data_IF_044078623901
#
_entry.id   IF_044078623901
#
_cell.length_a   1.000
_cell.length_b   1.000
_cell.length_c   1.000
_cell.angle_alpha   90.00
_cell.angle_beta   90.00
_cell.angle_gamma   90.00
#
_symmetry.space_group_name_H-M   'P 1'
#
loop_
_entity.id
_entity.type
_entity.pdbx_description
1 polymer ?
#
# COMPACT_ATOMS: atom_id res chain seq x y z
N UNK A 1 -2.22 -48.87 -2.09
CA UNK A 1 -2.90 -49.29 -3.54
C UNK A 1 -3.58 -48.04 -3.89
N UNK A 2 -2.85 -47.55 -4.96
CA UNK A 2 -2.90 -46.36 -6.15
C UNK A 2 -4.25 -46.34 -6.61
N UNK A 3 -5.23 -45.50 -6.34
CA UNK A 3 -6.10 -44.76 -6.92
C UNK A 3 -6.29 -43.85 -7.56
N UNK A 4 -5.44 -43.44 -8.99
CA UNK A 4 -5.54 -42.50 -10.00
C UNK A 4 -6.73 -42.03 -10.87
N UNK A 5 -7.21 -40.59 -10.21
CA UNK A 5 -9.10 -40.81 -11.32
C UNK A 5 -8.47 -39.58 -11.50
N UNK A 6 -7.87 -38.34 -12.84
CA UNK A 6 -9.03 -38.70 -14.43
C UNK A 6 -9.85 -37.45 -13.72
N UNK A 7 -9.29 -35.92 -14.12
CA UNK A 7 -9.70 -35.48 -15.16
C UNK A 7 -10.95 -35.27 -16.01
N UNK A 8 -11.28 -33.91 -16.31
CA UNK A 8 -12.39 -33.29 -16.58
C UNK A 8 -12.03 -31.78 -16.71
N UNK A 9 -11.03 -31.63 -17.68
CA UNK A 9 -10.96 -29.88 -18.49
C UNK A 9 -11.94 -29.42 -19.00
N UNK A 10 -12.88 -28.49 -18.57
CA UNK A 10 -14.24 -27.86 -19.16
C UNK A 10 -13.09 -26.76 -20.32
N UNK A 11 -13.15 -27.03 -21.50
CA UNK A 11 -12.57 -26.31 -22.41
C UNK A 11 -13.58 -25.26 -22.91
N UNK A 12 -14.21 -23.82 -22.42
CA UNK A 12 -15.29 -23.22 -22.65
C UNK A 12 -14.63 -22.18 -24.08
N UNK A 13 -15.30 -22.61 -25.02
CA UNK A 13 -15.13 -21.73 -26.63
C UNK A 13 -15.91 -20.72 -26.87
N UNK A 14 -15.63 -19.18 -27.34
CA UNK A 14 -15.93 -18.49 -27.61
C UNK A 14 -17.72 -17.89 -27.38
N UNK A 15 -18.01 -16.80 -27.07
CA UNK A 15 -18.54 -15.71 -28.72
C UNK A 15 -17.98 -14.53 -28.19
N UNK A 16 -17.44 -14.16 -28.91
CA UNK A 16 -17.27 -12.73 -29.69
C UNK A 16 -18.34 -11.70 -30.50
N UNK A 17 -19.10 -11.10 -29.63
CA UNK A 17 -20.29 -10.59 -30.43
C UNK A 17 -19.66 -9.02 -30.93
N UNK A 18 -18.93 -8.90 -32.09
CA UNK A 18 -18.80 -7.58 -32.54
C UNK A 18 -20.07 -7.00 -32.97
N UNK A 19 -20.90 -5.91 -32.59
CA UNK A 19 -21.63 -5.41 -33.39
C UNK A 19 -20.83 -3.95 -32.98
N UNK A 20 -20.77 -3.14 -34.38
CA UNK A 20 -20.42 -2.12 -34.63
C UNK A 20 -21.08 -0.66 -35.35
N UNK A 21 -21.14 -0.01 -34.24
CA UNK A 21 -22.34 0.97 -34.77
C UNK A 21 -21.64 2.26 -34.77
N UNK A 22 -21.58 2.95 -36.08
CA UNK A 22 -20.69 4.24 -36.20
C UNK A 22 -21.98 4.81 -36.16
N UNK A 23 -22.14 6.02 -35.81
CA UNK A 23 -22.67 7.58 -35.63
C UNK A 23 -21.45 8.66 -35.36
N UNK A 24 -21.34 9.25 -36.55
CA UNK A 24 -21.01 10.68 -36.60
C UNK A 24 -22.18 11.58 -36.52
N UNK A 25 -21.61 12.82 -36.64
CA UNK A 25 -22.41 13.83 -35.95
C UNK A 25 -23.18 14.25 -34.96
N UNK A 26 -22.99 16.08 -34.13
CA UNK A 26 -22.84 16.81 -35.26
C UNK A 26 -22.09 17.96 -33.83
N UNK A 27 -21.63 18.65 -34.29
CA UNK A 27 -20.58 19.67 -33.84
C UNK A 27 -21.61 21.42 -33.63
N UNK A 28 -22.08 21.71 -32.80
CA UNK A 28 -22.68 23.21 -32.32
C UNK A 28 -21.18 24.09 -31.53
N UNK A 29 -21.27 24.71 -32.63
CA UNK A 29 -20.73 25.85 -31.86
C UNK A 29 -21.32 26.94 -31.45
N UNK A 30 -21.33 27.08 -30.16
CA UNK A 30 -21.92 28.83 -30.13
C UNK A 30 -20.81 28.90 -29.38
N UNK A 31 -20.49 30.57 -29.55
CA UNK A 31 -19.07 31.83 -29.27
C UNK A 31 -19.79 32.97 -28.11
N UNK A 32 -18.51 32.98 -27.96
CA UNK A 32 -18.79 34.45 -27.17
C UNK A 32 -19.04 34.73 -25.76
N UNK A 33 -18.23 35.61 -25.14
CA UNK A 33 -18.43 36.59 -24.38
C UNK A 33 -18.88 36.33 -22.72
N UNK A 34 -18.14 37.19 -21.57
CA UNK A 34 -17.15 38.11 -21.23
C UNK A 34 -16.92 38.41 -19.87
N UNK A 35 -16.00 38.48 -19.42
CA UNK A 35 -14.94 39.81 -18.72
C UNK A 35 -16.13 40.11 -17.60
N UNK A 36 -15.70 39.69 -15.78
CA UNK A 36 -14.52 40.56 -15.59
C UNK A 36 -13.82 40.32 -14.32
N UNK A 37 -13.23 40.35 -14.16
CA UNK A 37 -11.88 40.53 -12.95
C UNK A 37 -12.11 41.40 -11.63
N UNK A 38 -11.59 40.99 -10.19
CA UNK A 38 -11.28 41.93 -9.21
C UNK A 38 -10.28 40.93 -9.10
N UNK A 39 -8.60 41.22 -8.31
CA UNK A 39 -7.93 41.74 -7.98
C UNK A 39 -7.53 41.45 -6.15
N UNK A 40 -6.52 41.00 -5.68
CA UNK A 40 -5.53 41.25 -4.77
C UNK A 40 -6.00 41.90 -3.37
N UNK A 41 -5.14 40.75 -2.46
CA UNK A 41 -3.99 41.50 -1.93
C UNK A 41 -3.22 40.28 -0.93
N UNK A 42 -1.98 40.58 -1.06
CA UNK A 42 -0.98 39.89 0.05
C UNK A 42 -0.44 40.44 1.65
N UNK A 43 -0.32 39.85 2.35
CA UNK A 43 0.53 40.28 3.09
C UNK A 43 0.31 39.45 4.12
N UNK A 44 1.82 38.06 4.52
CA UNK A 44 3.07 38.75 4.90
C UNK A 44 3.32 38.92 6.53
N UNK A 45 3.59 38.10 7.51
CA UNK A 45 4.61 38.15 8.43
C UNK A 45 4.94 36.78 9.28
N UNK A 46 6.84 36.67 8.98
CA UNK A 46 7.63 36.05 9.63
C UNK A 46 7.59 36.80 10.97
N UNK A 47 8.07 35.81 12.22
CA UNK A 47 8.51 36.55 13.15
C UNK A 47 9.59 35.17 13.94
N UNK A 48 10.67 36.00 13.32
CA UNK A 48 11.77 35.07 14.46
C UNK A 48 12.19 35.80 15.74
N UNK A 49 12.38 34.86 16.68
CA UNK A 49 13.53 34.96 17.36
C UNK A 49 14.43 33.57 17.78
N UNK A 50 15.85 34.04 17.37
CA UNK A 50 16.82 33.89 18.25
C UNK A 50 17.38 34.21 19.91
N UNK A 51 17.51 33.41 20.94
CA UNK A 51 18.47 32.32 21.05
C UNK A 51 19.41 32.58 22.50
N UNK A 52 20.23 31.14 22.88
CA UNK A 52 20.96 30.89 23.62
C UNK A 52 21.26 30.11 24.26
N UNK A 53 22.42 29.46 23.58
CA UNK A 53 23.30 28.55 24.54
C UNK A 53 23.62 28.42 26.29
N UNK A 54 23.90 27.49 26.81
CA UNK A 54 24.75 26.41 27.54
C UNK A 54 25.44 24.98 27.32
N UNK A 55 26.56 24.68 26.77
CA UNK A 55 26.69 23.22 27.06
C UNK A 55 26.89 22.53 28.17
N UNK A 56 27.09 21.14 28.33
CA UNK A 56 27.99 20.50 28.68
C UNK A 56 27.81 18.72 28.67
N UNK A 57 28.36 18.47 27.74
CA UNK A 57 29.37 16.79 28.38
C UNK A 57 28.60 15.43 28.30
N UNK A 58 29.19 14.58 26.57
CA UNK A 58 29.72 13.71 26.64
C UNK A 58 29.00 12.24 26.91
N UNK A 59 28.34 11.53 25.44
CA UNK A 59 29.20 10.32 25.16
C UNK A 59 29.34 10.06 23.30
N UNK A 60 30.15 10.36 22.98
CA UNK A 60 30.47 9.97 21.77
C UNK A 60 30.21 8.39 21.76
N UNK A 61 29.27 7.77 21.36
CA UNK A 61 29.06 6.45 20.68
C UNK A 61 28.86 6.61 19.50
N UNK A 62 29.74 5.94 18.62
CA UNK A 62 30.03 6.15 17.42
C UNK A 62 28.46 5.78 16.59
N UNK A 63 28.29 6.70 16.09
CA UNK A 63 27.01 7.13 14.98
C UNK A 63 27.79 7.26 13.44
N UNK A 64 27.45 5.64 12.93
CA UNK A 64 27.82 6.05 11.62
C UNK A 64 26.48 6.90 11.01
N UNK A 65 26.05 8.13 11.30
CA UNK A 65 24.97 8.39 10.36
C UNK A 65 25.36 9.16 9.04
N UNK A 66 25.60 7.80 7.99
CA UNK A 66 24.75 7.95 7.06
C UNK A 66 22.71 8.40 7.24
N UNK A 67 22.69 9.65 7.30
CA UNK A 67 21.63 10.05 6.94
C UNK A 67 20.74 9.54 6.29
N UNK A 68 19.73 8.25 6.96
CA UNK A 68 19.57 6.70 6.30
C UNK A 68 17.84 7.40 6.09
N UNK A 69 17.55 7.51 4.87
CA UNK A 69 16.52 7.35 4.23
C UNK A 69 15.34 6.48 5.16
N UNK A 70 14.28 7.20 6.05
CA UNK A 70 13.40 6.11 6.53
C UNK A 70 12.42 5.40 5.72
N UNK A 71 11.72 4.57 6.09
CA UNK A 71 11.17 4.00 4.73
C UNK A 71 9.72 5.06 4.74
N UNK A 72 9.52 5.67 6.09
CA UNK A 72 8.09 6.72 5.72
C UNK A 72 8.30 7.51 5.00
N UNK A 73 9.06 7.73 4.87
CA UNK A 73 10.07 9.14 3.70
C UNK A 73 10.01 8.30 1.87
N UNK A 74 10.80 7.61 2.48
CA UNK A 74 10.44 6.58 0.89
C UNK A 74 9.01 6.34 0.33
N UNK A 75 8.46 5.79 1.17
CA UNK A 75 6.82 5.46 1.18
C UNK A 75 6.26 6.93 0.32
N UNK A 76 6.77 8.11 1.18
CA UNK A 76 6.04 9.60 0.80
C UNK A 76 6.41 9.73 -0.19
N UNK A 77 7.85 9.75 -0.73
CA UNK A 77 8.01 9.97 -2.19
C UNK A 77 7.15 9.27 -3.26
N UNK A 78 7.18 7.60 -2.64
CA UNK A 78 6.44 7.22 -3.95
C UNK A 78 5.29 7.58 -4.11
N UNK A 79 4.35 8.13 -3.01
CA UNK A 79 3.14 8.55 -2.80
C UNK A 79 2.83 9.83 -3.88
N UNK A 80 3.78 10.65 -3.01
CA UNK A 80 3.67 11.86 -4.13
C UNK A 80 4.57 11.90 -5.78
N UNK A 81 4.99 10.82 -6.38
CA UNK A 81 5.78 10.73 -7.54
C UNK A 81 4.25 10.13 -8.59
N UNK A 82 4.64 10.97 -9.58
CA UNK A 82 3.66 10.57 -10.74
C UNK A 82 3.32 9.67 -10.66
N UNK A 83 1.93 8.91 -11.28
CA UNK A 83 1.86 7.69 -12.13
C UNK A 83 0.29 6.88 -11.28
N UNK A 84 0.26 6.04 -11.61
CA UNK A 84 -1.59 5.11 -11.37
C UNK A 84 -0.87 4.35 -10.41
N UNK A 85 -1.53 3.85 -9.54
CA UNK A 85 -1.55 2.44 -8.35
C UNK A 85 -0.25 1.69 -8.70
N UNK A 86 -0.07 0.96 -10.10
CA UNK A 86 0.59 0.19 -10.75
C UNK A 86 2.08 0.72 -10.78
N UNK A 87 2.46 2.14 -11.02
CA UNK A 87 3.51 2.75 -11.16
C UNK A 87 3.70 2.95 -9.51
N UNK A 88 3.15 3.07 -9.15
CA UNK A 88 3.63 3.55 -7.24
C UNK A 88 3.97 1.76 -7.10
N UNK A 89 3.06 1.06 -6.79
CA UNK A 89 3.35 -0.11 -6.90
C UNK A 89 4.41 -0.64 -7.20
N UNK A 90 5.15 -0.64 -8.34
CA UNK A 90 6.47 -1.05 -8.98
C UNK A 90 7.34 0.01 -8.35
N UNK A 91 7.71 0.96 -8.03
CA UNK A 91 8.44 1.70 -7.28
C UNK A 91 8.25 1.16 -5.70
N UNK A 92 7.72 0.93 -5.13
CA UNK A 92 7.31 -0.11 -3.66
C UNK A 92 8.58 -1.46 -3.83
N UNK A 93 8.17 -2.03 -4.80
CA UNK A 93 8.41 -3.39 -4.95
C UNK A 93 10.11 -3.33 -5.34
N UNK A 94 10.49 -2.12 -5.84
CA UNK A 94 12.12 -1.66 -6.11
C UNK A 94 12.48 -1.56 -4.77
N UNK A 95 12.02 -0.67 -4.13
CA UNK A 95 12.20 -0.34 -2.83
C UNK A 95 12.57 -1.77 -1.35
N UNK A 96 11.35 -2.20 -1.93
CA UNK A 96 11.41 -3.20 -0.85
C UNK A 96 12.19 -4.74 -1.05
N UNK A 97 12.56 -4.55 -2.60
CA UNK A 97 13.93 -5.61 -2.77
C UNK A 97 14.91 -5.28 -1.53
N UNK A 98 15.45 -4.25 -1.64
CA UNK A 98 16.93 -3.88 -1.18
C UNK A 98 16.70 -3.54 0.06
N UNK A 99 15.59 -3.28 0.70
CA UNK A 99 15.06 -2.54 2.48
C UNK A 99 15.12 -3.88 3.13
N UNK A 100 16.17 -3.22 4.64
CA UNK A 100 16.49 -3.73 5.13
C UNK A 100 15.80 -3.32 6.74
N UNK A 101 14.86 -4.16 7.02
CA UNK A 101 14.31 -3.54 8.62
C UNK A 101 15.20 -3.77 9.36
N UNK A 102 15.25 -2.97 10.52
CA UNK A 102 15.94 -3.26 11.94
C UNK A 102 14.55 -4.62 12.82
N UNK A 103 15.39 -5.04 13.62
CA UNK A 103 14.86 -5.33 14.78
C UNK A 103 13.09 -4.95 15.58
N UNK A 104 13.87 -3.35 15.96
CA UNK A 104 12.70 -2.83 16.09
C UNK A 104 11.64 -2.08 15.17
N UNK A 105 11.77 -2.13 14.43
CA UNK A 105 10.99 -2.16 12.78
C UNK A 105 10.35 -3.04 12.56
N UNK A 106 10.89 -4.43 12.69
CA UNK A 106 10.01 -5.95 12.63
C UNK A 106 8.70 -5.84 14.15
N UNK A 107 9.46 -5.53 15.19
CA UNK A 107 8.41 -5.77 16.27
C UNK A 107 7.23 -4.76 15.73
N UNK A 108 7.58 -3.32 15.42
CA UNK A 108 6.70 -2.12 15.37
C UNK A 108 6.01 -3.00 14.05
N UNK A 109 6.33 -3.16 12.73
CA UNK A 109 5.29 -3.78 11.91
C UNK A 109 4.63 -4.99 11.71
N UNK A 110 5.09 -5.82 13.01
CA UNK A 110 4.02 -6.83 13.54
C UNK A 110 2.91 -6.30 13.90
N UNK A 111 3.07 -5.10 15.25
CA UNK A 111 1.80 -4.37 16.50
C UNK A 111 0.91 -3.98 14.94
N UNK A 112 1.67 -3.41 14.57
CA UNK A 112 0.51 -2.54 13.00
C UNK A 112 -0.57 -3.33 12.45
N UNK A 113 0.50 -4.92 12.05
CA UNK A 113 -0.72 -5.43 11.28
C UNK A 113 -1.45 -6.00 11.94
N UNK A 114 -1.28 -6.44 13.15
CA UNK A 114 -2.39 -7.39 14.29
C UNK A 114 -3.21 -6.05 14.24
N UNK A 115 -2.81 -5.02 15.00
CA UNK A 115 -3.92 -4.40 15.48
C UNK A 115 -4.83 -3.70 13.94
N UNK A 116 -4.21 -3.55 13.21
CA UNK A 116 -4.79 -3.18 12.16
C UNK A 116 -6.18 -4.08 11.60
N UNK A 117 -5.48 -5.14 11.72
CA UNK A 117 -6.73 -6.52 11.22
C UNK A 117 -7.94 -6.45 12.43
N UNK A 118 -7.13 -6.63 13.60
CA UNK A 118 -8.40 -6.76 14.80
C UNK A 118 -9.41 -5.90 14.67
N UNK A 119 -9.05 -4.44 14.04
CA UNK A 119 -9.67 -3.15 14.46
C UNK A 119 -10.67 -3.31 12.79
N UNK A 120 -10.37 -4.32 12.35
CA UNK A 120 -11.03 -4.65 10.74
C UNK A 120 -10.70 -3.34 9.96
N UNK A 121 -9.49 -2.59 9.78
CA UNK A 121 -9.31 -1.44 9.35
C UNK A 121 -8.60 -1.64 7.23
N UNK A 122 -7.90 -3.01 7.82
CA UNK A 122 -7.02 -2.96 7.11
C UNK A 122 -7.28 -2.78 5.14
N UNK A 123 -8.43 -2.98 5.20
CA UNK A 123 -9.07 -2.64 3.92
C UNK A 123 -10.03 -1.60 4.01
N UNK A 124 -10.22 -0.99 4.66
CA UNK A 124 -11.42 0.68 5.36
C UNK A 124 -11.19 1.36 4.22
N UNK A 125 -9.78 1.97 3.81
CA UNK A 125 -9.91 2.97 3.08
C UNK A 125 -8.52 2.67 1.63
N UNK A 126 -8.95 1.91 0.57
CA UNK A 126 -7.81 1.14 -0.41
C UNK A 126 -8.02 2.45 -1.32
N UNK A 127 -8.05 3.50 -1.20
CA UNK A 127 -7.70 4.71 -2.46
C UNK A 127 -6.63 5.38 -1.48
N UNK A 128 -6.55 5.65 -0.69
CA UNK A 128 -5.12 5.64 0.70
C UNK A 128 -4.22 5.45 0.03
N UNK A 129 -2.88 6.16 -0.56
CA UNK A 129 -1.96 5.75 -1.08
C UNK A 129 -0.50 5.54 -0.04
N UNK A 130 -1.08 6.08 0.68
CA UNK A 130 0.22 6.35 1.71
C UNK A 130 -0.27 5.11 2.70
N UNK A 131 -1.41 5.25 3.32
CA UNK A 131 -1.92 3.93 4.21
C UNK A 131 -1.51 2.30 3.31
N UNK A 132 -1.93 2.27 2.02
CA UNK A 132 -1.97 1.04 1.53
C UNK A 132 -1.13 0.46 1.17
N UNK A 133 0.47 1.31 0.30
CA UNK A 133 1.61 1.46 0.37
C UNK A 133 2.63 0.87 1.87
N UNK A 134 2.19 2.12 2.73
CA UNK A 134 2.30 1.30 4.10
C UNK A 134 2.30 -0.13 4.22
N UNK A 135 0.68 -0.46 4.22
CA UNK A 135 0.67 -1.56 4.97
C UNK A 135 1.19 -2.99 4.13
N UNK A 136 1.51 -2.66 2.58
CA UNK A 136 1.76 -3.36 1.68
C UNK A 136 3.44 -3.75 2.23
N UNK A 137 4.09 -2.36 2.38
CA UNK A 137 5.81 -2.77 3.11
C UNK A 137 5.77 -3.64 4.00
N UNK A 138 5.24 -3.15 5.29
CA UNK A 138 4.94 -3.78 6.44
C UNK A 138 4.67 -5.34 6.35
N UNK A 139 3.69 -5.58 5.72
CA UNK A 139 3.07 -7.17 5.82
C UNK A 139 4.21 -7.65 4.67
N UNK A 140 4.82 -7.00 3.84
CA UNK A 140 5.87 -8.09 3.02
C UNK A 140 7.09 -7.77 4.14
N UNK A 141 7.49 -7.32 4.69
CA UNK A 141 9.08 -7.50 5.86
C UNK A 141 8.15 -8.44 6.28
N UNK A 142 6.84 -8.09 7.82
CA UNK A 142 7.15 -9.60 8.32
C UNK A 142 6.51 -10.98 7.34
N UNK A 143 5.96 -10.88 6.30
CA UNK A 143 6.15 -12.40 5.46
C UNK A 143 7.76 -12.50 5.52
N UNK A 144 8.74 -12.14 5.14
CA UNK A 144 9.92 -12.46 5.13
C UNK A 144 10.90 -13.11 6.05
N UNK A 145 10.65 -12.25 7.28
CA UNK A 145 11.27 -12.51 8.89
C UNK A 145 10.54 -13.38 8.96
N UNK A 146 9.41 -13.69 8.78
CA UNK A 146 8.76 -14.58 9.69
C UNK A 146 8.42 -16.15 8.85
N UNK A 147 8.98 -16.10 7.80
CA UNK A 147 8.90 -17.54 7.15
C UNK A 147 8.56 -18.71 7.73
N UNK A 148 7.23 -19.62 7.00
CA UNK A 148 7.02 -20.85 7.45
C UNK A 148 6.16 -20.88 9.23
N UNK A 149 6.04 -19.67 9.77
CA UNK A 149 5.32 -19.38 11.03
C UNK A 149 3.78 -19.09 10.90
N UNK A 150 2.87 -19.14 11.81
CA UNK A 150 1.77 -18.78 11.51
C UNK A 150 1.59 -16.55 11.20
N UNK A 151 2.40 -16.70 12.08
CA UNK A 151 2.67 -15.20 11.84
C UNK A 151 3.06 -14.26 10.30
N UNK A 152 3.96 -15.16 9.71
CA UNK A 152 4.31 -15.01 8.52
C UNK A 152 3.72 -15.72 7.50
N UNK A 153 2.84 -16.67 7.94
CA UNK A 153 1.22 -17.23 6.38
C UNK A 153 0.36 -15.83 6.85
N UNK A 154 0.01 -15.45 8.19
CA UNK A 154 -1.06 -14.44 8.11
C UNK A 154 -0.21 -13.37 7.07
N UNK A 155 1.11 -12.85 7.58
CA UNK A 155 1.29 -11.76 6.64
C UNK A 155 1.24 -11.82 5.43
N UNK A 156 1.48 -12.97 5.18
CA UNK A 156 1.32 -13.24 3.22
C UNK A 156 0.31 -13.44 3.06
N UNK A 157 -0.62 -13.81 3.39
CA UNK A 157 -2.00 -13.81 2.74
C UNK A 157 -2.72 -12.23 2.86
N UNK A 158 -2.51 -11.39 4.17
CA UNK A 158 -2.88 -10.04 4.36
C UNK A 158 -2.29 -8.83 3.18
N UNK A 159 -1.03 -9.18 3.09
CA UNK A 159 -0.30 -8.92 1.84
C UNK A 159 -0.61 -8.75 0.38
N UNK A 160 -1.13 -10.14 0.48
CA UNK A 160 -2.20 -10.50 -0.93
C UNK A 160 -3.13 -9.94 -1.11
N UNK A 161 -4.33 -9.56 -0.14
CA UNK A 161 -5.48 -8.62 -0.12
C UNK A 161 -5.22 -7.40 -0.51
N UNK A 162 -3.91 -6.85 0.46
CA UNK A 162 -3.45 -5.06 0.46
C UNK A 162 -2.84 -5.16 -1.21
N UNK A 163 -2.17 -5.98 -1.85
CA UNK A 163 -1.95 -5.74 -3.02
C UNK A 163 -3.32 -5.70 -4.08
N UNK A 164 -3.68 -6.97 -3.88
CA UNK A 164 -5.07 -7.64 -5.02
C UNK A 164 -5.73 -5.84 -5.26
N UNK A 165 -5.96 -5.55 -4.10
CA UNK A 165 -7.74 -4.43 -3.49
C UNK A 165 -6.25 -2.83 -3.93
N UNK A 166 -5.22 -2.82 -4.03
CA UNK A 166 -4.87 -1.63 -3.69
C UNK A 166 -4.47 -1.43 -5.90
N UNK A 167 -4.15 -2.46 -6.16
CA UNK A 167 -4.02 -2.43 -7.79
C UNK A 167 -5.15 -2.52 -8.33
N UNK A 168 -6.50 -2.65 -7.95
CA UNK A 168 -7.90 -2.91 -7.99
C UNK A 168 -8.12 -3.97 -9.09
N UNK A 169 -7.21 -5.06 -8.82
CA UNK A 169 -7.47 -6.28 -9.47
C UNK A 169 -8.43 -7.11 -8.51
N UNK A 170 -9.09 -7.25 -7.72
CA UNK A 170 -10.11 -7.75 -6.35
C UNK A 170 -10.28 -6.33 -6.00
N UNK A 171 -12.07 -6.35 -5.76
CA UNK A 171 -13.11 -5.49 -4.94
C UNK A 171 -12.66 -6.06 -3.17
N UNK A 172 -12.73 -5.39 -2.47
CA UNK A 172 -12.70 -5.64 -0.86
C UNK A 172 -13.64 -6.86 -0.26
N UNK A 173 -14.76 -7.07 -1.23
CA UNK A 173 -16.27 -7.61 -1.00
C UNK A 173 -16.12 -9.28 -2.05
N UNK A 174 -15.04 -9.11 -2.54
CA UNK A 174 -14.72 -10.06 -3.39
C UNK A 174 -14.90 -10.91 -2.91
N UNK A 175 -14.99 -12.36 -3.60
CA UNK A 175 -14.84 -13.79 -3.02
C UNK A 175 -13.69 -14.40 -2.85
N UNK A 176 -12.62 -13.93 -3.60
CA UNK A 176 -11.60 -13.97 -3.27
C UNK A 176 -10.60 -13.20 -2.10
N UNK A 177 -11.08 -11.54 -1.77
CA UNK A 177 -10.81 -11.29 -0.58
C UNK A 177 -11.37 -11.79 0.97
N UNK A 178 -12.19 -12.38 0.46
CA UNK A 178 -13.38 -13.28 1.99
C UNK A 178 -12.47 -14.54 2.00
N UNK A 179 -12.18 -15.25 0.72
CA UNK A 179 -11.42 -16.39 1.72
C UNK A 179 -9.98 -16.13 1.94
N UNK A 180 -9.26 -15.28 1.62
CA UNK A 180 -7.96 -14.84 2.01
C UNK A 180 -8.68 -14.71 3.68
N UNK A 181 -9.30 -13.38 4.16
CA UNK A 181 -9.97 -13.11 5.19
C UNK A 181 -9.69 -14.65 6.39
N UNK A 182 -10.69 -15.63 5.78
CA UNK A 182 -10.86 -17.03 6.45
C UNK A 182 -9.26 -17.09 6.58
N UNK A 183 -8.63 -17.38 5.86
CA UNK A 183 -7.52 -17.94 5.92
C UNK A 183 -6.79 -17.34 7.14
N UNK A 184 -7.03 -16.44 6.95
CA UNK A 184 -6.05 -15.24 8.35
C UNK A 184 -6.66 -15.45 10.07
N UNK A 185 -8.22 -15.51 9.85
CA UNK A 185 -8.68 -15.57 11.04
C UNK A 185 -8.30 -17.32 11.56
N UNK A 186 -8.01 -18.26 10.65
CA UNK A 186 -7.53 -19.36 11.16
C UNK A 186 -6.09 -19.11 11.68
N UNK A 187 -5.06 -18.41 10.98
CA UNK A 187 -3.81 -18.03 11.02
C UNK A 187 -3.23 -17.50 12.27
N UNK A 188 -4.26 -16.20 12.53
CA UNK A 188 -4.93 -15.37 13.32
C UNK A 188 -5.49 -15.98 14.86
N UNK A 189 -5.87 -17.12 15.07
CA UNK A 189 -6.31 -17.78 16.03
C UNK A 189 -5.11 -18.48 16.56
N UNK A 190 -4.12 -19.23 16.11
CA UNK A 190 -3.04 -19.43 15.92
C UNK A 190 -2.34 -18.63 16.76
N UNK A 191 -2.00 -17.18 16.70
CA UNK A 191 -1.08 -16.50 16.84
C UNK A 191 -1.53 -16.15 18.29
N UNK A 192 -2.61 -16.27 19.03
CA UNK A 192 -3.31 -16.06 20.58
C UNK A 192 -3.77 -16.86 21.05
N UNK A 193 -3.15 -18.46 21.12
CA UNK A 193 -2.94 -19.36 21.68
C UNK A 193 -1.22 -19.57 22.24
N UNK A 194 -0.32 -18.84 21.92
CA UNK A 194 1.20 -18.70 21.72
C UNK A 194 1.91 -17.46 22.72
#
# INVERSE_FOLDING_TARGET
>A
MNKILLSTALLSIFCLAACGGKEEFDVTKNDVSSETNTDVKTNSETKKATGNETETGTNQTGDNNQEGVTWENEVGLIVSSEGNTSDKFSKLEEFMANYNASDEEIEQFKNDIISDYESKRYLGDTENDQYMLSMILKTYIIEQSNGGTPLGDFASIMHENLKLTYLGEEDKESETVKANEAQMDEHFTHLQEG
#
